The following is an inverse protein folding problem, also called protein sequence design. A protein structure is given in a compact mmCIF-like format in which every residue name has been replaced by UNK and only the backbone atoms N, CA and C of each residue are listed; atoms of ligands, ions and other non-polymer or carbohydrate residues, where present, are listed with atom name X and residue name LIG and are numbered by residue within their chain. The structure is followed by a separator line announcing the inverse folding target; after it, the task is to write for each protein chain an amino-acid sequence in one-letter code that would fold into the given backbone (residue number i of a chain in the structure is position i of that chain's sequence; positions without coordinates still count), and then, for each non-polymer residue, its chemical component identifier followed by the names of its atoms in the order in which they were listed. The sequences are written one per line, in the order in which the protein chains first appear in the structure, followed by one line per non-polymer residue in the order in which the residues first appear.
data_IF_707743247263
#
_entry.id   IF_707743247263
#
_cell.length_a   1.000
_cell.length_b   1.000
_cell.length_c   1.000
_cell.angle_alpha   90.00
_cell.angle_beta   90.00
_cell.angle_gamma   90.00
#
_symmetry.space_group_name_H-M   'P 1'
#
loop_
_entity.id
_entity.type
_entity.pdbx_description
1 polymer ?
#
# COMPACT_ATOMS: atom_id res chain seq x y z
N UNK A 1 18.25 2.68 20.48
CA UNK A 1 18.67 2.95 18.92
C UNK A 1 17.24 1.95 18.27
N UNK A 2 16.29 2.81 18.20
CA UNK A 2 15.18 2.45 17.02
C UNK A 2 15.19 2.47 15.56
N UNK A 3 15.27 1.26 14.79
CA UNK A 3 15.02 1.15 13.34
C UNK A 3 13.27 1.64 12.86
N UNK A 4 13.62 2.25 12.29
CA UNK A 4 12.22 3.08 11.62
C UNK A 4 12.20 2.22 10.14
N UNK A 5 11.12 1.24 10.68
CA UNK A 5 11.33 -0.17 9.63
C UNK A 5 9.96 0.73 8.75
N UNK A 6 10.39 1.05 7.34
CA UNK A 6 9.44 1.91 6.20
C UNK A 6 8.98 0.83 5.14
N UNK A 7 8.12 -0.28 5.92
CA UNK A 7 7.86 -1.07 4.28
C UNK A 7 7.34 -0.19 3.31
N UNK A 8 7.59 -0.95 2.12
CA UNK A 8 7.28 -0.98 0.58
C UNK A 8 5.81 -1.88 0.88
N UNK A 9 4.62 -1.05 -0.13
CA UNK A 9 3.56 -1.66 0.05
C UNK A 9 2.86 -1.38 -1.29
N UNK A 10 1.67 -2.78 -1.60
CA UNK A 10 1.06 -2.69 -2.37
C UNK A 10 -0.54 -2.13 -2.40
N UNK A 11 -1.03 -0.87 -2.83
CA UNK A 11 -2.24 -0.43 -2.11
C UNK A 11 -3.00 -0.67 -3.21
N UNK A 12 -4.51 -1.37 -3.35
CA UNK A 12 -5.84 -1.28 -4.40
C UNK A 12 -6.69 -0.38 -3.22
N UNK A 13 -7.09 0.68 -4.20
CA UNK A 13 -8.77 1.30 -3.87
C UNK A 13 -9.43 1.02 -5.18
N UNK A 14 -10.93 1.44 -4.47
CA UNK A 14 -12.19 0.98 -5.60
C UNK A 14 -12.25 2.06 -5.65
N UNK A 15 -13.15 2.79 -6.82
CA UNK A 15 -13.52 4.18 -7.42
C UNK A 15 -13.46 5.10 -6.66
N UNK A 16 -13.74 4.88 -5.46
CA UNK A 16 -14.70 5.56 -4.55
C UNK A 16 -13.24 6.60 -3.22
N UNK A 17 -12.28 5.42 -3.57
CA UNK A 17 -10.85 5.87 -3.10
C UNK A 17 -10.36 5.10 -2.18
N UNK A 18 -11.39 4.10 -1.95
CA UNK A 18 -11.39 3.37 -0.34
C UNK A 18 -10.24 1.97 -0.91
N UNK A 19 -9.21 2.55 -0.08
CA UNK A 19 -8.42 1.28 0.41
C UNK A 19 -9.03 -0.42 0.40
N UNK A 20 -8.85 -1.38 -0.26
CA UNK A 20 -9.60 -2.45 -0.25
C UNK A 20 -8.68 -3.35 -0.17
N UNK A 21 -7.19 -3.28 -0.79
CA UNK A 21 -6.52 -4.12 -0.14
C UNK A 21 -5.28 -3.60 0.02
N UNK A 22 -3.80 -4.06 1.28
CA UNK A 22 -3.15 -3.07 1.64
C UNK A 22 -2.00 -4.64 2.09
N UNK A 23 -0.82 -4.56 1.04
CA UNK A 23 0.12 -5.49 1.09
C UNK A 23 1.31 -5.29 1.39
N UNK A 24 1.57 -4.98 2.59
CA UNK A 24 3.29 -5.27 3.00
C UNK A 24 4.29 -5.77 2.58
N UNK A 25 5.53 -5.01 1.96
CA UNK A 25 6.93 -6.17 1.92
C UNK A 25 7.53 -5.29 2.37
N UNK A 26 9.19 -6.10 2.38
CA UNK A 26 10.49 -6.03 3.26
C UNK A 26 11.22 -4.37 2.50
N UNK A 27 11.14 -4.28 0.63
CA UNK A 27 11.90 -3.48 0.23
C UNK A 27 11.33 -3.75 -1.42
N UNK A 28 11.59 -2.94 -2.41
CA UNK A 28 11.30 -2.61 -3.29
C UNK A 28 11.09 -3.59 -4.80
N UNK A 29 11.97 -4.57 -3.83
CA UNK A 29 12.40 -6.01 -4.94
C UNK A 29 11.60 -6.91 -4.68
N UNK A 30 10.91 -6.77 -3.60
CA UNK A 30 9.62 -7.52 -3.73
C UNK A 30 8.44 -7.52 -3.75
N UNK A 31 7.87 -6.11 -3.50
CA UNK A 31 7.08 -4.81 -3.80
C UNK A 31 6.46 -5.19 -5.53
N UNK A 32 8.08 -4.59 -6.32
CA UNK A 32 7.32 -4.83 -7.67
C UNK A 32 7.15 -5.57 -8.59
N UNK A 33 7.51 -7.08 -8.61
CA UNK A 33 6.70 -8.09 -8.74
C UNK A 33 5.45 -8.18 -8.59
N UNK A 34 5.41 -7.94 -7.05
CA UNK A 34 3.67 -7.96 -6.89
C UNK A 34 2.60 -7.17 -7.45
N UNK A 35 3.29 -6.19 -7.75
CA UNK A 35 2.55 -4.98 -8.17
C UNK A 35 1.91 -5.50 -9.37
N UNK A 36 3.30 -5.76 -10.21
CA UNK A 36 3.40 -6.08 -11.94
C UNK A 36 2.32 -7.01 -12.13
N UNK A 37 1.98 -8.16 -11.11
CA UNK A 37 1.70 -9.65 -10.92
C UNK A 37 -0.08 -8.91 -10.87
N UNK A 38 -0.58 -7.40 -10.24
CA UNK A 38 -1.65 -7.49 -9.90
C UNK A 38 -2.50 -6.25 -11.22
N UNK A 39 -3.82 -6.83 -11.80
CA UNK A 39 -4.25 -6.36 -12.57
C UNK A 39 -5.50 -5.60 -11.52
N UNK A 40 -5.89 -4.11 -11.88
CA UNK A 40 -7.07 -3.07 -11.64
C UNK A 40 -8.47 -3.79 -12.45
N UNK A 41 -9.62 -4.10 -11.60
CA UNK A 41 -10.29 -4.17 -12.05
C UNK A 41 -10.60 -2.26 -12.69
N UNK A 42 -11.79 -2.34 -13.75
CA UNK A 42 -12.39 -1.26 -13.95
C UNK A 42 -12.73 -0.04 -12.80
N UNK A 43 -12.54 0.81 -13.06
CA UNK A 43 -12.21 1.71 -11.64
C UNK A 43 -11.55 1.57 -10.61
N UNK A 44 -10.52 0.31 -10.45
CA UNK A 44 -9.93 0.33 -8.94
C UNK A 44 -8.40 1.08 -9.83
N UNK A 45 -7.84 1.00 -8.60
CA UNK A 45 -6.32 2.02 -8.59
C UNK A 45 -5.30 0.96 -7.60
N UNK A 46 -4.30 0.63 -8.20
CA UNK A 46 -3.23 -0.20 -8.00
C UNK A 46 -1.85 0.88 -7.81
N UNK A 47 -1.58 0.54 -7.05
CA UNK A 47 -0.48 1.62 -6.40
C UNK A 47 0.88 1.25 -5.61
N UNK A 48 1.65 1.00 -5.54
CA UNK A 48 2.92 1.15 -5.19
C UNK A 48 3.54 2.29 -3.82
N UNK A 49 3.58 2.08 -2.84
CA UNK A 49 3.59 3.19 -1.89
C UNK A 49 5.08 3.05 -0.76
N UNK A 50 5.48 3.71 -1.07
CA UNK A 50 6.73 3.68 0.47
C UNK A 50 6.65 4.92 1.24
N UNK A 51 7.31 4.76 2.37
CA UNK A 51 7.19 6.04 3.35
C UNK A 51 5.97 5.39 4.79
N UNK A 52 6.65 6.79 5.45
CA UNK A 52 5.79 6.86 7.12
C UNK A 52 4.54 6.96 6.50
N UNK A 53 3.57 5.72 7.61
CA UNK A 53 2.18 5.64 7.22
C UNK A 53 1.23 6.13 8.74
N UNK A 54 0.70 7.29 8.64
CA UNK A 54 0.24 8.07 10.07
C UNK A 54 -1.54 7.31 10.32
N UNK A 55 -1.70 6.57 10.86
CA UNK A 55 -3.49 6.49 11.01
C UNK A 55 -3.84 6.73 12.56
N UNK A 56 -4.77 7.83 12.58
CA UNK A 56 -5.14 8.43 13.40
C UNK A 56 -6.90 7.73 13.53
N UNK A 57 -7.04 6.90 14.83
CA UNK A 57 -8.99 6.89 15.07
C UNK A 57 -9.07 8.30 16.16
N UNK A 58 -9.35 9.44 15.58
CA UNK A 58 -10.42 10.66 16.40
C UNK A 58 -11.72 9.90 16.74
N UNK A 59 -11.92 9.58 18.12
CA UNK A 59 -12.74 9.35 18.13
C UNK A 59 -13.03 11.51 19.28
N UNK A 60 -14.23 11.35 18.92
CA UNK A 60 -14.96 12.57 19.72
C UNK A 60 -15.86 12.63 21.20
#
# INVERSE_FOLDING_TARGET
MGKVYVPHRVVIRDASGKIVSDEEFDDFGAAKPAFDSKEALPGMEVAIQHGARVIFKKFR
#
